data_IF_186338119117
#
_entry.id   IF_186338119117
#
_cell.length_a   1.000
_cell.length_b   1.000
_cell.length_c   1.000
_cell.angle_alpha   90.00
_cell.angle_beta   90.00
_cell.angle_gamma   90.00
#
_symmetry.space_group_name_H-M   'P 1'
#
loop_
_entity.id
_entity.type
_entity.pdbx_description
1 polymer ?
#
# COMPACT_ATOMS: atom_id res chain seq x y z
N UNK A 1 -42.64 -50.43 -13.11
CA UNK A 1 -42.19 -51.65 -12.88
C UNK A 1 -40.65 -51.34 -12.13
N UNK A 2 -40.22 -52.09 -11.90
CA UNK A 2 -38.74 -51.98 -11.40
C UNK A 2 -37.88 -52.27 -11.96
N UNK A 3 -36.74 -51.53 -12.04
CA UNK A 3 -35.25 -51.93 -12.47
C UNK A 3 -34.22 -51.80 -11.19
N UNK A 4 -33.22 -52.06 -12.10
CA UNK A 4 -31.64 -52.21 -11.41
C UNK A 4 -30.89 -51.31 -11.43
N UNK A 5 -30.23 -50.21 -10.41
CA UNK A 5 -28.99 -49.37 -10.77
C UNK A 5 -27.58 -50.10 -10.81
N UNK A 6 -26.68 -50.02 -11.67
CA UNK A 6 -25.41 -50.95 -11.71
C UNK A 6 -24.47 -50.20 -12.37
N UNK A 7 -23.20 -49.63 -11.80
CA UNK A 7 -22.29 -48.31 -12.27
C UNK A 7 -21.68 -49.69 -13.22
N UNK A 8 -21.55 -50.61 -13.57
CA UNK A 8 -20.86 -51.53 -13.91
C UNK A 8 -21.39 -51.44 -15.73
N UNK A 9 -22.57 -51.32 -15.41
CA UNK A 9 -23.74 -51.39 -17.02
C UNK A 9 -24.10 -49.49 -17.18
N UNK A 10 -23.17 -49.00 -18.31
CA UNK A 10 -23.30 -47.56 -18.77
C UNK A 10 -24.79 -46.40 -18.93
N UNK A 11 -25.76 -47.65 -19.36
CA UNK A 11 -27.08 -47.60 -19.52
C UNK A 11 -27.83 -47.32 -17.95
N UNK A 12 -27.59 -48.12 -16.93
CA UNK A 12 -27.84 -48.15 -15.83
C UNK A 12 -27.29 -47.91 -14.63
N UNK A 13 -26.29 -46.90 -15.17
CA UNK A 13 -25.31 -45.82 -14.11
C UNK A 13 -26.15 -44.30 -13.96
N UNK A 14 -25.87 -44.00 -12.50
CA UNK A 14 -26.83 -42.76 -12.61
C UNK A 14 -25.49 -41.95 -11.75
N UNK A 15 -24.41 -41.58 -12.17
CA UNK A 15 -23.54 -40.68 -11.20
C UNK A 15 -24.04 -39.20 -11.07
N UNK A 16 -23.43 -38.33 -10.02
CA UNK A 16 -23.63 -37.36 -9.92
C UNK A 16 -23.49 -36.34 -11.21
N UNK A 17 -22.56 -36.44 -11.82
CA UNK A 17 -22.09 -36.05 -12.87
C UNK A 17 -23.49 -35.49 -14.04
N UNK A 18 -24.44 -36.42 -14.16
CA UNK A 18 -26.46 -36.23 -15.00
C UNK A 18 -26.47 -35.58 -13.96
N UNK A 19 -26.32 -34.61 -13.35
CA UNK A 19 -27.18 -33.33 -12.32
C UNK A 19 -27.04 -32.61 -12.74
N UNK A 20 -25.71 -32.22 -13.39
CA UNK A 20 -25.24 -31.09 -14.38
C UNK A 20 -25.03 -30.89 -15.71
N UNK A 21 -24.88 -32.22 -16.55
CA UNK A 21 -24.27 -32.50 -18.19
C UNK A 21 -25.10 -31.91 -19.20
N UNK A 22 -26.41 -31.48 -18.24
CA UNK A 22 -27.58 -30.91 -18.85
C UNK A 22 -28.46 -32.01 -20.11
N UNK A 23 -27.91 -33.02 -20.45
CA UNK A 23 -28.39 -34.05 -20.79
C UNK A 23 -30.15 -34.52 -20.09
N UNK A 24 -30.52 -35.65 -20.67
CA UNK A 24 -31.66 -35.85 -20.28
C UNK A 24 -31.44 -36.90 -18.94
N UNK A 25 -30.32 -37.49 -19.23
CA UNK A 25 -29.93 -38.06 -17.68
C UNK A 25 -30.12 -37.63 -17.01
N UNK A 26 -30.19 -38.73 -15.42
CA UNK A 26 -30.64 -38.38 -13.77
C UNK A 26 -29.27 -38.66 -12.76
N UNK A 27 -29.03 -38.10 -12.16
CA UNK A 27 -28.28 -38.86 -10.84
C UNK A 27 -29.43 -39.24 -10.26
N UNK A 28 -29.03 -40.38 -9.39
CA UNK A 28 -30.29 -41.10 -8.30
C UNK A 28 -29.12 -42.15 -6.93
N UNK A 29 -29.53 -40.92 -5.94
CA UNK A 29 -29.50 -41.69 -4.71
C UNK A 29 -29.87 -43.56 -4.55
N UNK A 30 -29.02 -43.94 -3.24
CA UNK A 30 -29.42 -45.44 -3.23
C UNK A 30 -30.90 -45.29 -2.36
N UNK A 31 -31.42 -46.33 -2.48
CA UNK A 31 -33.28 -46.15 -1.73
C UNK A 31 -33.29 -46.09 -0.46
N UNK A 32 -34.16 -46.18 0.11
CA UNK A 32 -34.44 -46.15 1.73
C UNK A 32 -34.26 -48.06 2.31
N UNK A 33 -34.91 -48.76 1.01
CA UNK A 33 -34.76 -50.24 1.30
C UNK A 33 -33.26 -50.59 1.65
N UNK A 34 -32.04 -49.93 1.10
CA UNK A 34 -30.71 -50.09 1.19
C UNK A 34 -30.29 -49.18 2.85
N UNK A 35 -31.17 -48.64 3.24
CA UNK A 35 -30.51 -47.67 4.62
C UNK A 35 -31.84 -46.52 5.18
N UNK A 36 -32.11 -46.33 6.20
CA UNK A 36 -32.97 -45.69 6.43
C UNK A 36 -31.72 -44.02 6.58
N UNK A 37 -30.47 -44.21 6.65
CA UNK A 37 -29.36 -43.06 6.51
C UNK A 37 -29.78 -42.47 5.17
N UNK A 38 -29.97 -42.73 4.16
CA UNK A 38 -30.07 -42.24 2.50
C UNK A 38 -30.88 -41.32 2.75
N UNK A 39 -32.11 -40.91 3.69
CA UNK A 39 -33.39 -40.39 3.89
C UNK A 39 -32.39 -38.73 3.63
N UNK A 40 -31.21 -38.55 4.00
CA UNK A 40 -30.02 -37.68 4.20
C UNK A 40 -29.28 -37.46 3.07
N UNK A 41 -28.86 -36.93 2.15
CA UNK A 41 -28.41 -36.45 1.27
C UNK A 41 -28.03 -35.36 0.72
N UNK A 42 -26.16 -35.40 1.04
CA UNK A 42 -25.56 -33.78 0.54
C UNK A 42 -25.26 -34.03 -0.77
N UNK A 43 -25.82 -33.12 -1.69
CA UNK A 43 -25.31 -32.70 -2.98
C UNK A 43 -24.74 -31.61 -2.73
N UNK A 44 -22.88 -31.15 -2.92
CA UNK A 44 -22.35 -30.23 -2.90
C UNK A 44 -22.05 -29.59 -4.45
N UNK A 45 -21.75 -28.57 -5.05
CA UNK A 45 -21.39 -27.80 -6.23
C UNK A 45 -20.92 -26.96 -5.83
N UNK A 46 -19.41 -27.06 -6.35
CA UNK A 46 -18.41 -26.12 -6.15
C UNK A 46 -18.43 -25.55 -7.09
N UNK A 47 -18.35 -23.94 -7.17
CA UNK A 47 -18.05 -23.26 -8.71
C UNK A 47 -17.19 -22.49 -8.62
N UNK A 48 -16.08 -23.27 -7.80
CA UNK A 48 -14.53 -22.45 -8.26
C UNK A 48 -14.08 -21.69 -7.88
N UNK A 49 -14.88 -20.36 -7.95
CA UNK A 49 -15.00 -19.21 -7.62
C UNK A 49 -15.69 -18.16 -6.88
N UNK A 50 -15.76 -16.90 -6.72
CA UNK A 50 -16.85 -16.30 -6.16
C UNK A 50 -18.11 -15.88 -6.82
N UNK A 51 -19.47 -16.23 -6.63
CA UNK A 51 -20.17 -15.32 -7.50
C UNK A 51 -21.68 -15.30 -7.16
N UNK A 52 -22.08 -14.48 -7.22
CA UNK A 52 -23.42 -13.87 -7.41
C UNK A 52 -24.38 -14.56 -8.08
N UNK A 53 -24.89 -15.31 -6.83
CA UNK A 53 -26.07 -16.16 -7.46
C UNK A 53 -27.64 -15.37 -7.48
N UNK A 54 -28.34 -15.56 -8.62
CA UNK A 54 -29.39 -14.93 -8.66
C UNK A 54 -30.46 -15.87 -8.67
N UNK A 55 -30.42 -16.98 -8.91
CA UNK A 55 -31.18 -18.36 -8.54
C UNK A 55 -30.53 -19.36 -9.12
N UNK A 56 -31.67 -20.48 -8.48
CA UNK A 56 -31.04 -22.09 -8.75
C UNK A 56 -32.56 -22.40 -9.05
N UNK A 57 -32.32 -23.63 -10.22
CA UNK A 57 -33.18 -24.55 -10.80
C UNK A 57 -32.98 -25.44 -10.68
N UNK A 58 -33.99 -26.28 -9.71
CA UNK A 58 -34.12 -28.08 -9.93
C UNK A 58 -34.69 -28.80 -10.62
N UNK A 59 -34.34 -29.94 -11.14
CA UNK A 59 -35.75 -30.50 -11.87
C UNK A 59 -35.11 -31.68 -11.96
N UNK A 60 -36.35 -32.47 -11.04
CA UNK A 60 -36.10 -33.86 -10.32
C UNK A 60 -36.44 -34.84 -11.31
N UNK A 61 -35.51 -36.07 -11.55
CA UNK A 61 -35.98 -37.54 -12.61
C UNK A 61 -36.98 -38.10 -12.47
N UNK A 62 -36.87 -39.61 -12.53
CA UNK A 62 -37.64 -40.11 -11.79
C UNK A 62 -37.99 -40.33 -10.44
N UNK A 63 -38.36 -39.53 -9.74
CA UNK A 63 -38.59 -39.31 -8.05
C UNK A 63 -39.19 -37.94 -8.04
N UNK A 64 -40.71 -38.01 -7.01
CA UNK A 64 -40.84 -37.01 -6.51
C UNK A 64 -39.91 -35.72 -6.05
N UNK A 65 -40.31 -34.48 -5.64
CA UNK A 65 -39.83 -33.54 -5.18
C UNK A 65 -39.36 -34.15 -3.66
N UNK A 66 -38.02 -33.66 -2.88
CA UNK A 66 -38.01 -33.79 -1.52
C UNK A 66 -38.88 -33.32 -0.45
N UNK A 67 -38.70 -33.88 0.30
CA UNK A 67 -40.12 -33.68 1.54
C UNK A 67 -39.90 -32.34 2.69
N UNK A 68 -38.52 -32.72 3.49
CA UNK A 68 -37.67 -31.80 4.03
C UNK A 68 -36.50 -31.62 3.56
N UNK A 69 -35.91 -30.28 2.85
CA UNK A 69 -34.57 -30.00 2.67
C UNK A 69 -33.84 -28.30 2.84
N UNK A 70 -32.95 -28.29 2.57
CA UNK A 70 -32.04 -26.80 2.45
C UNK A 70 -31.30 -26.46 1.63
N UNK A 71 -31.87 -25.51 1.31
CA UNK A 71 -30.56 -25.08 0.15
C UNK A 71 -29.81 -24.38 0.92
N UNK A 72 -28.51 -24.28 0.58
CA UNK A 72 -27.20 -23.80 1.75
C UNK A 72 -26.23 -23.44 0.60
N UNK A 73 -25.66 -22.68 1.18
CA UNK A 73 -23.85 -21.93 0.41
C UNK A 73 -23.53 -21.65 1.28
N UNK A 74 -21.72 -21.55 1.17
CA UNK A 74 -20.64 -21.14 1.30
C UNK A 74 -19.67 -19.81 0.46
N UNK A 75 -19.20 -19.66 1.25
CA UNK A 75 -18.40 -18.41 0.49
C UNK A 75 -16.63 -18.52 1.09
N UNK A 76 -16.59 -19.66 2.29
CA UNK A 76 -15.34 -19.94 2.06
C UNK A 76 -15.03 -20.92 1.83
N UNK A 77 -15.10 -21.00 0.57
CA UNK A 77 -14.63 -22.83 0.00
C UNK A 77 -14.64 -24.04 0.56
N UNK A 78 -16.26 -24.13 1.12
CA UNK A 78 -17.07 -25.35 1.82
C UNK A 78 -16.48 -25.40 3.01
N UNK A 79 -15.92 -24.68 3.81
CA UNK A 79 -15.54 -24.96 5.45
C UNK A 79 -17.23 -24.35 6.27
N UNK A 80 -17.22 -23.56 5.80
CA UNK A 80 -19.14 -23.56 6.58
C UNK A 80 -20.16 -23.32 5.23
N UNK A 81 -21.08 -23.57 6.00
CA UNK A 81 -22.64 -23.43 5.28
C UNK A 81 -23.77 -22.42 5.91
N UNK A 82 -23.68 -21.82 5.11
CA UNK A 82 -25.47 -21.04 6.13
C UNK A 82 -26.44 -21.07 4.29
N UNK A 83 -27.56 -21.22 5.15
CA UNK A 83 -29.09 -21.67 4.54
C UNK A 83 -29.70 -19.98 3.61
N UNK A 84 -29.95 -20.53 2.56
CA UNK A 84 -30.47 -19.59 1.64
C UNK A 84 -32.23 -19.49 1.77
N UNK A 85 -32.79 -20.96 1.59
CA UNK A 85 -34.05 -21.30 1.91
C UNK A 85 -34.49 -22.46 2.88
N UNK A 86 -35.65 -22.45 3.12
CA UNK A 86 -35.82 -23.74 3.82
C UNK A 86 -36.84 -24.81 3.24
N UNK A 87 -36.92 -25.92 2.87
CA UNK A 87 -38.29 -26.39 2.53
C UNK A 87 -39.12 -27.55 3.17
N UNK A 88 -40.47 -27.54 3.58
CA UNK A 88 -40.84 -28.80 3.82
C UNK A 88 -42.56 -29.53 3.61
N UNK A 89 -43.08 -29.89 3.24
CA UNK A 89 -44.22 -30.51 3.17
C UNK A 89 -45.57 -29.55 3.62
N UNK A 90 -45.29 -28.82 4.60
CA UNK A 90 -46.36 -27.90 4.96
C UNK A 90 -45.86 -27.05 6.36
N UNK A 91 -46.89 -26.11 6.57
CA UNK A 91 -46.38 -24.95 7.89
C UNK A 91 -45.69 -25.75 9.16
N UNK A 92 -46.43 -26.74 9.60
CA UNK A 92 -46.11 -27.26 10.81
C UNK A 92 -44.74 -28.13 10.94
N UNK A 93 -44.67 -28.47 9.47
CA UNK A 93 -43.19 -28.98 9.52
C UNK A 93 -42.23 -28.26 9.34
N UNK A 94 -42.43 -27.05 8.60
CA UNK A 94 -41.22 -26.18 8.57
C UNK A 94 -41.13 -25.23 10.14
N UNK A 95 -42.08 -25.48 11.07
CA UNK A 95 -41.98 -25.13 12.10
C UNK A 95 -41.05 -25.87 13.18
N UNK A 96 -41.72 -26.90 12.90
CA UNK A 96 -40.68 -28.17 14.05
C UNK A 96 -39.41 -28.13 13.52
N UNK A 97 -38.87 -28.12 11.67
CA UNK A 97 -37.40 -28.58 11.13
C UNK A 97 -36.68 -27.06 11.11
N UNK A 98 -37.36 -26.20 11.19
CA UNK A 98 -36.48 -24.74 10.81
C UNK A 98 -37.15 -23.70 11.77
N UNK A 99 -37.74 -24.03 13.07
CA UNK A 99 -38.03 -22.65 13.95
C UNK A 99 -38.94 -22.10 13.37
N UNK A 100 -40.23 -20.98 14.21
CA UNK A 100 -41.22 -20.83 13.33
C UNK A 100 -40.95 -19.08 12.88
N UNK A 101 -39.78 -18.88 13.43
CA UNK A 101 -39.38 -18.17 12.56
C UNK A 101 -39.11 -17.93 11.06
N UNK A 102 -38.82 -18.95 10.63
CA UNK A 102 -38.84 -19.57 9.49
C UNK A 102 -40.09 -19.63 8.68
N UNK A 103 -41.20 -19.77 9.37
CA UNK A 103 -42.78 -19.95 8.42
C UNK A 103 -42.91 -17.62 8.14
N UNK A 104 -42.46 -16.89 8.75
CA UNK A 104 -42.32 -15.51 8.89
C UNK A 104 -42.11 -15.21 6.95
N UNK A 105 -42.59 -14.03 6.79
CA UNK A 105 -42.66 -13.35 5.35
C UNK A 105 -41.23 -12.87 6.01
N UNK A 106 -40.36 -12.39 4.61
CA UNK A 106 -38.98 -11.59 3.85
C UNK A 106 -39.32 -10.05 4.73
N UNK A 107 -38.45 -9.64 5.22
CA UNK A 107 -38.93 -8.58 5.74
C UNK A 107 -37.11 -7.49 5.96
N UNK A 108 -35.95 -8.68 6.21
CA UNK A 108 -35.39 -8.12 5.61
C UNK A 108 -34.32 -9.06 4.62
N UNK A 109 -33.43 -8.27 4.02
CA UNK A 109 -32.90 -8.84 2.49
C UNK A 109 -31.70 -10.04 3.09
N UNK A 110 -31.32 -10.39 4.17
CA UNK A 110 -31.28 -11.87 4.74
C UNK A 110 -31.88 -12.46 5.35
N UNK A 111 -33.38 -12.51 5.34
CA UNK A 111 -33.75 -13.81 6.26
C UNK A 111 -33.91 -14.85 5.28
N UNK A 112 -33.93 -15.98 6.51
CA UNK A 112 -34.13 -16.80 5.71
C UNK A 112 -35.31 -18.13 5.89
N UNK A 113 -36.18 -18.24 4.97
CA UNK A 113 -37.69 -18.56 4.80
C UNK A 113 -38.03 -19.89 5.04
N UNK A 114 -39.40 -20.66 4.86
CA UNK A 114 -39.67 -21.55 4.45
C UNK A 114 -40.96 -21.81 3.51
N UNK A 115 -40.51 -22.41 2.41
CA UNK A 115 -41.64 -22.65 1.06
C UNK A 115 -42.23 -24.36 1.62
N UNK A 116 -43.28 -24.00 0.88
CA UNK A 116 -44.22 -25.54 1.08
C UNK A 116 -44.35 -26.01 -0.17
N UNK A 117 -44.70 -25.29 -1.19
CA UNK A 117 -44.64 -25.40 -2.63
C UNK A 117 -44.11 -26.37 -3.39
N UNK A 118 -42.62 -26.62 -3.13
CA UNK A 118 -41.88 -26.85 -3.97
C UNK A 118 -41.66 -28.78 -3.22
N UNK A 119 -42.70 -28.69 -2.02
CA UNK A 119 -42.10 -29.89 -1.41
C UNK A 119 -43.61 -30.83 -1.06
N UNK A 120 -44.19 -30.72 -2.21
CA UNK A 120 -45.60 -31.23 -2.82
C UNK A 120 -45.18 -32.73 -2.95
N UNK A 121 -45.82 -33.79 -3.27
CA UNK A 121 -45.61 -35.23 -3.72
C UNK A 121 -45.76 -35.16 -4.96
N UNK A 122 -47.11 -34.09 -5.44
CA UNK A 122 -47.05 -34.27 -7.10
C UNK A 122 -46.00 -32.96 -7.62
N UNK A 123 -45.75 -32.72 -8.79
CA UNK A 123 -45.79 -34.52 -9.69
C UNK A 123 -44.95 -35.49 -9.26
N UNK A 124 -45.09 -36.68 -9.56
CA UNK A 124 -44.26 -37.83 -9.11
C UNK A 124 -42.87 -38.01 -9.85
N UNK A 125 -42.77 -37.20 -10.86
CA UNK A 125 -41.41 -37.34 -11.70
C UNK A 125 -41.71 -35.65 -12.50
N UNK A 126 -40.38 -35.49 -12.77
CA UNK A 126 -40.38 -34.42 -13.40
C UNK A 126 -40.68 -33.15 -12.67
N UNK A 127 -40.71 -33.13 -11.43
CA UNK A 127 -41.02 -31.76 -11.24
C UNK A 127 -39.96 -30.54 -10.64
N UNK A 128 -40.36 -29.82 -10.46
CA UNK A 128 -39.37 -28.53 -11.07
C UNK A 128 -39.37 -27.65 -9.95
N UNK A 129 -38.25 -27.13 -9.62
CA UNK A 129 -38.07 -26.49 -8.21
C UNK A 129 -36.95 -25.26 -8.66
N UNK A 130 -37.71 -23.86 -8.37
CA UNK A 130 -37.23 -22.85 -8.88
C UNK A 130 -37.32 -22.15 -7.72
N UNK A 131 -35.55 -21.58 -6.98
CA UNK A 131 -35.60 -20.82 -5.81
C UNK A 131 -34.68 -19.70 -6.79
N UNK A 132 -35.90 -18.00 -6.67
CA UNK A 132 -34.96 -17.01 -6.71
C UNK A 132 -34.34 -16.38 -5.66
N UNK A 133 -33.25 -15.88 -5.34
CA UNK A 133 -32.64 -14.88 -4.13
C UNK A 133 -33.22 -13.99 -3.87
N UNK A 134 -33.92 -13.45 -4.97
CA UNK A 134 -33.63 -11.49 -5.09
C UNK A 134 -35.50 -11.29 -5.05
N UNK A 135 -36.45 -12.41 -5.38
CA UNK A 135 -37.43 -12.29 -5.35
C UNK A 135 -38.50 -11.74 -3.85
N UNK A 136 -39.06 -10.64 -4.26
CA UNK A 136 -39.53 -10.26 -2.33
C UNK A 136 -38.71 -9.48 -1.47
N UNK A 137 -37.40 -9.55 -1.75
CA UNK A 137 -36.54 -8.60 -1.02
C UNK A 137 -36.44 -6.98 -1.01
N UNK A 138 -36.28 -6.39 -0.11
CA UNK A 138 -36.85 -4.95 0.17
C UNK A 138 -35.78 -4.05 -0.87
N UNK A 139 -34.24 -4.47 -1.25
CA UNK A 139 -33.47 -3.90 -1.66
C UNK A 139 -33.22 -4.52 -3.19
N UNK A 140 -34.00 -5.57 -3.85
CA UNK A 140 -33.80 -6.12 -4.95
C UNK A 140 -34.08 -5.49 -6.06
N UNK A 141 -34.71 -3.97 -5.99
CA UNK A 141 -34.40 -2.60 -7.01
C UNK A 141 -33.17 -2.09 -6.81
N UNK A 142 -32.17 -2.07 -5.82
CA UNK A 142 -31.41 -1.07 -5.38
C UNK A 142 -29.96 -2.59 -4.90
N UNK A 143 -29.94 -3.43 -6.01
CA UNK A 143 -29.18 -4.00 -5.59
C UNK A 143 -27.48 -3.80 -5.17
N UNK A 144 -27.14 -2.82 -6.25
CA UNK A 144 -25.88 -2.39 -5.53
C UNK A 144 -25.90 -2.14 -5.02
N UNK A 145 -26.46 -0.93 -3.97
CA UNK A 145 -26.51 -0.19 -2.91
C UNK A 145 -26.75 -0.94 -1.62
N UNK A 146 -27.12 -2.06 -1.79
CA UNK A 146 -27.22 -2.96 -0.35
C UNK A 146 -26.03 -3.89 -0.18
N UNK A 147 -25.28 -3.83 0.63
CA UNK A 147 -23.98 -4.94 0.67
C UNK A 147 -24.48 -5.93 1.22
N UNK A 148 -25.70 -5.97 1.94
CA UNK A 148 -26.59 -7.11 2.87
C UNK A 148 -27.25 -8.16 1.43
N UNK A 149 -27.56 -7.32 0.60
CA UNK A 149 -28.19 -8.52 -0.23
C UNK A 149 -27.33 -8.86 -0.97
N UNK A 150 -26.36 -8.23 -1.54
CA UNK A 150 -24.65 -8.63 -2.22
C UNK A 150 -24.26 -9.66 -1.23
N UNK A 151 -24.00 -9.78 -0.17
CA UNK A 151 -23.38 -10.59 0.81
C UNK A 151 -24.01 -12.09 0.76
N UNK A 152 -25.78 -11.66 1.06
CA UNK A 152 -26.87 -12.86 0.85
C UNK A 152 -26.65 -13.70 -0.48
N UNK A 153 -26.31 -13.03 -1.54
CA UNK A 153 -26.37 -13.70 -2.93
C UNK A 153 -24.94 -14.29 -3.34
N UNK A 154 -24.03 -13.84 -2.48
CA UNK A 154 -22.26 -14.67 -2.82
C UNK A 154 -22.18 -15.83 -2.26
N UNK A 155 -21.51 -16.98 -3.42
CA UNK A 155 -21.51 -18.04 -2.92
C UNK A 155 -20.12 -18.32 -3.81
N UNK A 156 -19.64 -19.62 -3.55
CA UNK A 156 -18.51 -20.69 -3.88
C UNK A 156 -19.25 -21.67 -4.05
N UNK A 157 -19.85 -22.32 -2.42
CA UNK A 157 -20.63 -23.71 -2.75
C UNK A 157 -21.90 -23.56 -2.71
N UNK A 158 -22.74 -24.37 -3.09
CA UNK A 158 -23.81 -24.42 -3.23
C UNK A 158 -24.23 -26.06 -2.68
N UNK A 159 -24.88 -26.11 -1.58
CA UNK A 159 -25.32 -27.06 -1.27
C UNK A 159 -26.36 -27.62 -0.81
N UNK A 160 -27.49 -28.47 -1.62
CA UNK A 160 -28.75 -28.71 -1.41
C UNK A 160 -28.71 -30.39 -0.40
N UNK A 161 -29.16 -29.67 0.58
CA UNK A 161 -29.10 -31.00 2.01
C UNK A 161 -30.54 -31.21 2.18
N UNK A 162 -31.15 -32.61 1.52
CA UNK A 162 -31.92 -33.35 1.46
C UNK A 162 -32.11 -34.16 3.04
N UNK A 163 -33.14 -33.74 3.57
CA UNK A 163 -32.88 -34.62 5.26
C UNK A 163 -34.05 -35.51 4.96
N UNK A 164 -35.16 -35.87 4.43
CA UNK A 164 -36.08 -36.44 4.32
C UNK A 164 -36.94 -36.49 3.03
N UNK A 165 -37.32 -37.54 2.63
CA UNK A 165 -37.70 -38.24 1.14
C UNK A 165 -39.69 -38.34 1.32
N UNK A 166 -40.16 -37.80 0.10
CA UNK A 166 -41.73 -37.19 0.04
C UNK A 166 -42.27 -39.28 0.25
N UNK A 167 -42.87 -39.31 1.27
CA UNK A 167 -43.72 -40.35 1.20
C UNK A 167 -45.39 -40.41 1.06
N UNK A 168 -45.68 -41.12 -0.20
CA UNK A 168 -47.40 -41.13 0.13
C UNK A 168 -48.14 -41.43 1.61
N UNK A 169 -49.02 -41.25 1.82
CA UNK A 169 -50.02 -41.54 2.86
C UNK A 169 -50.16 -42.70 3.27
N UNK A 170 -50.22 -43.38 2.13
CA UNK A 170 -50.47 -45.02 2.46
C UNK A 170 -49.65 -45.91 2.83
N UNK A 171 -48.96 -45.19 2.67
CA UNK A 171 -47.37 -45.81 2.54
C UNK A 171 -46.67 -45.74 3.79
N UNK A 172 -47.15 -44.81 4.93
CA UNK A 172 -46.26 -44.19 6.12
C UNK A 172 -45.82 -45.38 7.41
N UNK A 173 -46.95 -46.43 7.32
CA UNK A 173 -46.67 -47.20 8.68
C UNK A 173 -45.82 -48.42 7.62
N UNK A 174 -45.30 -48.65 6.41
CA UNK A 174 -44.95 -49.72 6.16
C UNK A 174 -43.18 -49.19 5.67
N UNK A 175 -43.46 -47.70 5.68
CA UNK A 175 -42.09 -47.22 5.95
C UNK A 175 -41.74 -47.07 6.99
N UNK A 176 -42.38 -46.67 8.38
CA UNK A 176 -41.83 -46.87 9.41
C UNK A 176 -41.64 -47.77 10.31
N UNK A 177 -41.58 -49.27 9.33
CA UNK A 177 -41.58 -50.32 9.57
C UNK A 177 -40.40 -51.02 8.61
N UNK A 178 -39.76 -50.23 7.78
CA UNK A 178 -38.84 -50.61 7.10
C UNK A 178 -39.07 -52.04 5.70
N UNK A 179 -40.55 -51.46 5.41
CA UNK A 179 -40.74 -52.84 4.47
C UNK A 179 -39.83 -52.36 3.18
N UNK A 180 -39.35 -53.48 2.58
CA UNK A 180 -38.06 -53.45 1.70
C UNK A 180 -39.23 -53.12 1.08
N UNK A 181 -40.33 -54.02 0.43
CA UNK A 181 -41.15 -54.00 -0.95
C UNK A 181 -41.68 -52.35 -1.22
N UNK A 182 -41.84 -51.78 -0.14
CA UNK A 182 -41.97 -50.57 -0.37
C UNK A 182 -40.88 -49.00 -0.30
N UNK A 183 -40.01 -49.50 0.42
CA UNK A 183 -38.91 -48.84 1.17
C UNK A 183 -37.93 -48.24 -0.08
N UNK A 184 -38.05 -49.30 -1.35
CA UNK A 184 -37.05 -49.61 -2.47
C UNK A 184 -37.61 -48.14 -3.80
N UNK A 185 -39.14 -47.96 -3.11
CA UNK A 185 -39.28 -47.51 -4.06
C UNK A 185 -39.02 -45.45 -4.19
N UNK A 186 -38.42 -45.17 -2.53
CA UNK A 186 -37.98 -44.15 -2.19
C UNK A 186 -36.74 -43.68 -1.73
N UNK A 187 -36.10 -42.74 -2.84
CA UNK A 187 -34.66 -42.24 -3.40
C UNK A 187 -35.11 -40.91 -3.84
N UNK A 188 -33.72 -40.21 -4.19
CA UNK A 188 -33.76 -39.00 -4.71
C UNK A 188 -33.25 -39.00 -6.32
N UNK A 189 -33.47 -38.39 -7.35
CA UNK A 189 -32.77 -38.47 -8.47
C UNK A 189 -33.49 -36.80 -8.80
N UNK A 190 -32.24 -36.32 -9.29
CA UNK A 190 -32.04 -35.20 -10.19
C UNK A 190 -31.69 -34.87 -11.55
N UNK A 191 -32.17 -34.87 -12.31
CA UNK A 191 -31.98 -34.66 -13.65
C UNK A 191 -31.19 -33.31 -14.08
N UNK A 192 -31.80 -32.54 -13.39
CA UNK A 192 -30.46 -30.76 -13.54
C UNK A 192 -30.48 -29.74 -12.59
N UNK A 193 -29.44 -29.38 -12.21
CA UNK A 193 -29.31 -28.22 -11.55
C UNK A 193 -28.64 -27.21 -12.27
N UNK A 194 -29.06 -26.65 -12.22
CA UNK A 194 -29.36 -25.14 -13.22
C UNK A 194 -28.65 -23.76 -12.30
N UNK A 195 -27.59 -23.29 -11.95
CA UNK A 195 -27.15 -22.13 -10.99
C UNK A 195 -26.94 -21.18 -12.24
N UNK A 196 -28.21 -19.65 -11.81
CA UNK A 196 -27.93 -19.00 -12.57
C UNK A 196 -27.43 -17.67 -12.30
N UNK A 197 -25.93 -17.07 -12.11
CA UNK A 197 -25.76 -16.08 -11.59
C UNK A 197 -24.57 -15.29 -12.69
N UNK A 198 -23.81 -14.33 -11.88
CA UNK A 198 -22.67 -13.77 -12.68
C UNK A 198 -21.39 -13.78 -11.79
N UNK A 199 -20.00 -13.57 -12.38
CA UNK A 199 -19.28 -13.63 -11.34
C UNK A 199 -18.86 -11.96 -10.44
N UNK A 200 -17.87 -12.24 -9.62
CA UNK A 200 -17.78 -11.12 -9.10
C UNK A 200 -16.43 -10.42 -9.43
N UNK A 201 -16.56 -9.61 -10.31
CA UNK A 201 -15.23 -9.03 -11.07
C UNK A 201 -15.33 -7.28 -10.24
N UNK A 202 -15.96 -7.10 -9.67
CA UNK A 202 -15.70 -5.49 -8.97
C UNK A 202 -16.01 -4.31 -10.00
N UNK A 203 -17.17 -4.65 -10.89
CA UNK A 203 -16.89 -3.63 -11.75
C UNK A 203 -16.02 -3.17 -13.08
N UNK A 204 -14.56 -3.90 -12.89
CA UNK A 204 -13.34 -4.09 -13.82
C UNK A 204 -13.79 -5.38 -14.89
N UNK A 205 -14.72 -5.81 -14.83
CA UNK A 205 -15.05 -6.92 -16.09
C UNK A 205 -16.40 -6.76 -16.79
N UNK A 206 -16.70 -7.44 -17.91
CA UNK A 206 -18.06 -7.60 -18.58
C UNK A 206 -17.86 -9.08 -18.77
N UNK A 207 -17.31 -9.87 -18.50
CA UNK A 207 -16.87 -11.56 -19.15
C UNK A 207 -16.45 -11.61 -18.11
N UNK A 208 -16.34 -13.33 -17.77
CA UNK A 208 -15.12 -14.45 -17.52
C UNK A 208 -15.17 -15.30 -18.31
N UNK A 209 -13.86 -15.73 -18.17
CA UNK A 209 -13.41 -16.74 -19.15
C UNK A 209 -12.55 -17.84 -18.71
N UNK A 210 -12.18 -19.22 -19.24
CA UNK A 210 -11.23 -19.93 -18.52
C UNK A 210 -10.11 -19.61 -19.15
N UNK A 211 -8.96 -18.90 -18.34
CA UNK A 211 -7.82 -18.44 -18.65
C UNK A 211 -7.36 -19.06 -18.05
N UNK A 212 -7.52 -20.07 -17.25
CA UNK A 212 -6.23 -20.65 -16.55
C UNK A 212 -5.62 -22.23 -16.97
N UNK A 213 -4.57 -22.48 -17.39
CA UNK A 213 -4.16 -23.61 -18.39
C UNK A 213 -4.57 -24.82 -17.75
N UNK A 214 -4.35 -24.52 -16.06
CA UNK A 214 -4.31 -25.99 -15.15
C UNK A 214 -5.74 -26.34 -14.36
N UNK A 215 -6.59 -25.49 -14.43
CA UNK A 215 -7.89 -25.65 -14.35
C UNK A 215 -8.95 -25.03 -15.22
N UNK A 216 -9.35 -25.69 -16.33
CA UNK A 216 -10.42 -25.82 -16.68
C UNK A 216 -12.17 -25.46 -16.85
N UNK A 217 -11.57 -25.71 -15.22
CA UNK A 217 -13.45 -25.68 -14.86
C UNK A 217 -13.53 -24.36 -14.04
N UNK A 218 -12.69 -23.15 -13.59
CA UNK A 218 -12.58 -21.95 -12.79
C UNK A 218 -12.50 -21.11 -14.15
N UNK A 219 -13.74 -20.61 -13.75
CA UNK A 219 -13.94 -19.31 -14.93
C UNK A 219 -13.43 -17.99 -13.60
N UNK A 220 -12.77 -17.24 -14.78
CA UNK A 220 -11.83 -15.97 -14.10
C UNK A 220 -12.29 -14.51 -14.65
N UNK A 221 -12.49 -13.48 -13.94
CA UNK A 221 -12.95 -12.55 -14.35
C UNK A 221 -11.61 -11.64 -15.76
N UNK A 222 -12.00 -11.68 -17.09
CA UNK A 222 -11.29 -10.60 -17.88
C UNK A 222 -11.34 -9.43 -17.64
N UNK A 223 -10.44 -9.27 -16.72
CA UNK A 223 -9.78 -7.49 -15.82
C UNK A 223 -9.67 -7.11 -16.93
N UNK A 224 -9.89 -5.48 -16.62
CA UNK A 224 -9.96 -4.65 -17.62
C UNK A 224 -9.74 -3.43 -16.35
N UNK A 225 -9.53 -2.31 -17.37
CA UNK A 225 -9.40 -1.44 -16.10
C UNK A 225 -7.35 -1.04 -15.34
N UNK A 226 -7.00 -1.86 -15.90
CA UNK A 226 -5.76 -2.45 -15.09
C UNK A 226 -5.63 -2.86 -13.98
N UNK A 227 -6.71 -3.63 -13.82
CA UNK A 227 -6.85 -4.17 -12.69
C UNK A 227 -6.63 -5.86 -12.99
N UNK A 228 -6.17 -6.47 -12.04
CA UNK A 228 -5.54 -8.39 -11.57
C UNK A 228 -6.30 -9.11 -10.58
N UNK A 229 -6.31 -10.01 -10.88
CA UNK A 229 -6.58 -10.95 -9.57
C UNK A 229 -7.46 -11.75 -10.31
N UNK A 230 -8.58 -12.65 -9.64
CA UNK A 230 -9.41 -13.35 -9.88
C UNK A 230 -10.87 -13.07 -10.27
N UNK A 231 -11.07 -11.58 -9.59
CA UNK A 231 -12.19 -10.72 -9.32
C UNK A 231 -12.05 -9.36 -9.29
N UNK A 232 -10.62 -9.24 -10.34
CA UNK A 232 -10.07 -7.79 -10.33
C UNK A 232 -9.52 -6.87 -9.34
N UNK A 233 -9.62 -7.77 -8.02
CA UNK A 233 -9.52 -6.90 -6.55
C UNK A 233 -8.71 -6.46 -6.21
N UNK A 234 -7.50 -5.74 -7.51
CA UNK A 234 -6.11 -4.83 -7.33
C UNK A 234 -5.17 -4.40 -8.31
N UNK A 235 -5.04 -3.51 -8.30
CA UNK A 235 -3.99 -3.14 -9.51
C UNK A 235 -3.51 -3.88 -10.20
N UNK A 236 -2.68 -4.00 -11.40
CA UNK A 236 -2.10 -4.79 -12.35
C UNK A 236 -0.49 -4.26 -11.37
N UNK A 237 0.34 -4.89 -11.80
CA UNK A 237 2.12 -4.49 -11.15
C UNK A 237 2.09 -3.05 -12.29
N UNK A 238 2.77 -2.26 -11.60
CA UNK A 238 3.11 -1.01 -12.08
C UNK A 238 1.57 0.12 -12.76
N UNK A 239 0.68 -0.50 -12.51
CA UNK A 239 -0.47 0.45 -12.67
C UNK A 239 -0.96 0.82 -10.72
N UNK A 240 -0.05 1.79 -10.09
CA UNK A 240 -0.49 1.27 -8.66
C UNK A 240 0.15 2.99 -8.28
N UNK A 241 -0.19 3.42 -9.35
CA UNK A 241 -0.38 5.44 -8.65
C UNK A 241 -1.40 5.56 -7.60
N UNK A 242 -2.84 5.13 -7.58
CA UNK A 242 -3.99 5.23 -6.81
C UNK A 242 -3.67 4.16 -6.55
N UNK A 243 -4.78 3.74 -4.82
CA UNK A 243 -5.52 2.97 -4.42
C UNK A 243 -7.11 2.31 -4.79
N UNK A 244 -6.65 1.27 -4.67
CA UNK A 244 -7.45 -0.10 -5.53
C UNK A 244 -9.07 0.56 -4.92
N UNK A 245 -10.05 0.92 -5.76
CA UNK A 245 -11.42 0.47 -5.89
C UNK A 245 -12.36 0.05 -6.68
N UNK A 246 -13.51 -0.72 -6.15
CA UNK A 246 -14.35 -1.33 -7.26
C UNK A 246 -14.82 -0.12 -7.90
N UNK A 247 -15.24 -0.43 -9.68
CA UNK A 247 -15.38 0.67 -10.27
C UNK A 247 -16.95 0.99 -10.07
N UNK A 248 -17.80 2.02 -9.92
CA UNK A 248 -19.24 2.20 -10.06
C UNK A 248 -19.70 2.36 -11.28
N UNK A 249 -21.28 2.70 -11.41
CA UNK A 249 -22.04 3.10 -12.60
C UNK A 249 -21.61 4.39 -13.29
N UNK A 250 -21.29 5.10 -12.10
CA UNK A 250 -21.09 6.75 -12.83
C UNK A 250 -19.81 7.48 -13.00
N UNK A 251 -18.98 6.09 -12.22
CA UNK A 251 -17.31 6.66 -11.70
C UNK A 251 -16.91 5.75 -12.00
N UNK A 252 -16.19 5.55 -13.15
CA UNK A 252 -15.13 4.15 -13.28
C UNK A 252 -14.09 4.28 -12.75
N UNK A 253 -13.56 3.07 -11.54
CA UNK A 253 -12.29 3.79 -11.30
C UNK A 253 -11.10 2.92 -12.45
N UNK A 254 -10.38 3.32 -13.04
CA UNK A 254 -9.61 2.99 -13.62
C UNK A 254 -7.87 2.81 -12.49
N UNK A 255 -7.10 1.94 -12.46
CA UNK A 255 -5.69 1.40 -11.87
C UNK A 255 -4.58 2.38 -13.21
N UNK A 256 -4.13 3.41 -12.71
CA UNK A 256 -3.11 5.04 -13.10
C UNK A 256 -1.46 3.91 -13.23
N UNK A 257 -1.12 4.17 -14.13
CA UNK A 257 0.37 3.77 -14.28
C UNK A 257 1.25 4.62 -12.92
N UNK A 258 2.29 4.48 -12.67
CA UNK A 258 3.21 5.01 -11.49
C UNK A 258 4.24 5.94 -12.89
N UNK A 259 4.49 6.95 -12.47
CA UNK A 259 5.06 8.23 -13.15
C UNK A 259 6.62 7.82 -13.08
N UNK A 260 7.65 6.81 -13.21
CA UNK A 260 8.54 6.88 -13.09
C UNK A 260 9.96 7.50 -14.47
N UNK A 261 9.00 8.37 -15.06
CA UNK A 261 9.83 9.18 -16.12
C UNK A 261 10.74 7.44 -17.18
N UNK A 262 10.23 6.51 -17.70
CA UNK A 262 10.46 5.38 -18.12
C UNK A 262 12.22 5.16 -17.34
N UNK A 263 12.43 5.43 -16.22
CA UNK A 263 13.56 4.49 -15.69
C UNK A 263 13.19 3.27 -14.90
N UNK A 264 12.21 3.29 -14.74
CA UNK A 264 11.41 1.49 -14.46
C UNK A 264 9.92 2.14 -14.38
N UNK A 265 9.71 0.35 -14.50
CA UNK A 265 8.70 0.12 -14.70
C UNK A 265 7.91 -1.07 -13.37
N UNK A 266 8.60 -0.51 -12.29
CA UNK A 266 8.00 -1.24 -11.07
C UNK A 266 7.84 0.13 -9.88
N UNK A 267 6.70 -0.33 -9.39
CA UNK A 267 6.24 0.47 -8.02
C UNK A 267 6.09 0.15 -7.13
N UNK A 268 5.40 0.31 -6.14
CA UNK A 268 4.57 0.01 -5.08
C UNK A 268 4.18 1.18 -5.09
N UNK A 269 2.79 1.30 -4.19
CA UNK A 269 2.01 2.06 -3.50
C UNK A 269 2.37 2.01 -1.75
N UNK A 270 2.09 3.39 -1.39
CA UNK A 270 2.72 3.89 0.32
C UNK A 270 1.58 5.31 0.08
N UNK A 271 0.85 4.64 1.09
CA UNK A 271 -0.04 5.86 1.72
C UNK A 271 0.21 6.80 2.17
N UNK A 272 1.47 7.11 2.70
CA UNK A 272 1.88 7.81 3.43
C UNK A 272 2.41 9.32 2.23
N UNK A 273 2.68 8.60 1.05
CA UNK A 273 3.24 9.60 0.07
C UNK A 273 2.03 9.97 -0.47
N UNK A 274 1.08 9.48 -0.61
CA UNK A 274 -0.35 9.63 -1.27
C UNK A 274 -1.16 10.75 -0.46
N UNK A 275 -0.75 10.47 0.74
CA UNK A 275 -2.01 11.67 2.03
C UNK A 275 -0.67 12.70 1.95
N UNK A 276 0.63 12.98 1.35
CA UNK A 276 1.51 13.54 1.09
C UNK A 276 1.67 14.50 0.09
N UNK A 277 0.58 13.85 -0.70
CA UNK A 277 0.96 14.42 -2.15
C UNK A 277 2.02 14.91 -2.72
N UNK A 278 3.43 13.46 -2.55
CA UNK A 278 4.45 13.75 -3.17
C UNK A 278 5.21 12.61 -3.99
N UNK A 279 3.91 11.93 -4.88
CA UNK A 279 3.74 11.39 -6.03
C UNK A 279 3.58 12.50 -7.36
N UNK A 280 4.13 12.39 -8.25
CA UNK A 280 3.69 12.67 -9.81
C UNK A 280 3.08 11.85 -10.59
N UNK A 281 1.66 12.18 -11.12
CA UNK A 281 0.89 11.26 -11.98
C UNK A 281 1.05 11.10 -12.83
N UNK A 282 0.92 10.81 -14.24
CA UNK A 282 0.92 10.87 -15.70
C UNK A 282 0.97 11.95 -16.22
N UNK A 283 -0.14 13.05 -15.43
CA UNK A 283 -0.43 14.04 -16.19
C UNK A 283 0.23 15.21 -15.36
N UNK A 284 1.63 14.77 -14.65
CA UNK A 284 2.56 15.85 -14.08
C UNK A 284 1.71 16.43 -12.65
N UNK A 285 0.54 16.18 -12.09
CA UNK A 285 0.31 16.66 -11.18
C UNK A 285 0.87 15.95 -9.62
N UNK A 286 0.55 16.06 -8.63
CA UNK A 286 1.31 16.02 -7.59
C UNK A 286 -0.15 14.58 -6.88
N UNK A 287 -0.23 13.73 -7.17
CA UNK A 287 -1.38 13.40 -6.86
C UNK A 287 -1.20 11.51 -6.49
N UNK A 288 -1.27 11.00 -5.80
CA UNK A 288 -1.11 9.07 -5.84
C UNK A 288 -0.51 9.39 -4.55
N UNK A 289 0.27 7.68 -4.38
CA UNK A 289 0.99 6.87 -3.26
C UNK A 289 2.30 6.63 -4.25
N UNK A 290 2.10 6.60 -5.59
CA UNK A 290 2.75 5.39 -6.54
C UNK A 290 4.69 5.92 -6.21
N UNK A 291 5.52 5.23 -5.62
CA UNK A 291 7.25 4.99 -5.48
C UNK A 291 7.51 4.22 -6.45
N UNK A 292 8.46 4.56 -7.11
CA UNK A 292 8.96 3.87 -7.83
C UNK A 292 10.38 3.22 -7.77
N UNK A 293 10.77 1.93 -8.17
CA UNK A 293 11.80 0.94 -7.36
C UNK A 293 12.87 0.94 -8.64
N UNK A 294 14.27 0.67 -7.87
CA UNK A 294 15.12 0.08 -8.69
C UNK A 294 15.52 1.40 -9.93
N UNK A 295 15.48 2.63 -9.38
CA UNK A 295 15.49 3.71 -10.48
C UNK A 295 17.09 3.08 -11.77
N UNK A 296 17.05 3.18 -12.30
CA UNK A 296 18.02 3.36 -13.74
C UNK A 296 18.54 4.35 -14.06
N UNK A 297 19.35 4.25 -15.12
CA UNK A 297 19.78 5.55 -15.61
C UNK A 297 20.51 6.81 -14.46
N UNK A 298 21.02 6.39 -13.35
CA UNK A 298 21.97 6.88 -12.17
C UNK A 298 21.11 8.04 -11.87
N UNK A 299 18.97 7.92 -11.83
CA UNK A 299 18.40 8.49 -11.23
C UNK A 299 17.95 7.85 -9.82
N UNK A 300 17.21 8.49 -9.07
CA UNK A 300 16.77 8.60 -7.92
C UNK A 300 15.68 9.71 -7.10
N UNK A 301 14.70 8.64 -6.42
CA UNK A 301 13.38 10.14 -5.81
C UNK A 301 12.13 9.08 -5.69
N UNK A 302 11.14 9.55 -5.81
CA UNK A 302 10.02 9.05 -5.98
C UNK A 302 9.26 8.81 -7.22
N UNK A 303 9.33 9.67 -7.50
CA UNK A 303 9.70 9.41 -9.41
C UNK A 303 10.58 9.14 -10.47
N UNK A 304 12.12 8.96 -9.46
CA UNK A 304 13.07 8.54 -10.63
C UNK A 304 13.16 9.96 -10.82
N UNK A 305 12.99 11.45 -10.95
CA UNK A 305 13.38 12.73 -11.20
C UNK A 305 14.06 13.48 -10.44
N UNK A 306 15.58 12.61 -9.69
CA UNK A 306 16.44 13.37 -9.64
C UNK A 306 17.55 12.71 -9.89
N UNK A 307 19.11 13.28 -10.44
CA UNK A 307 19.85 12.53 -10.31
C UNK A 307 20.77 11.94 -8.78
N UNK A 308 21.19 10.80 -8.88
CA UNK A 308 21.71 9.94 -7.67
C UNK A 308 23.27 11.09 -7.23
N UNK A 309 23.54 11.06 -6.23
CA UNK A 309 24.63 11.54 -5.98
C UNK A 309 26.41 11.32 -6.71
N UNK A 310 26.51 12.22 -6.84
CA UNK A 310 27.64 12.62 -8.41
C UNK A 310 26.98 12.50 -9.82
N UNK A 311 25.97 12.59 -9.66
CA UNK A 311 25.51 13.23 -11.23
C UNK A 311 24.50 14.26 -11.26
N UNK A 312 24.40 14.67 -12.48
CA UNK A 312 23.56 15.39 -12.26
C UNK A 312 22.73 15.86 -13.89
N UNK A 313 21.40 16.78 -13.51
CA UNK A 313 21.08 16.91 -14.94
C UNK A 313 21.33 18.27 -15.49
N UNK A 314 21.90 18.07 -17.26
CA UNK A 314 22.42 19.54 -17.47
C UNK A 314 21.18 20.16 -17.99
N UNK A 315 21.17 21.45 -18.39
CA UNK A 315 20.42 22.33 -18.79
C UNK A 315 19.86 21.54 -20.09
N UNK A 316 18.17 21.71 -20.32
CA UNK A 316 17.78 21.56 -21.89
C UNK A 316 17.18 19.25 -21.83
N UNK A 317 17.82 18.95 -21.10
CA UNK A 317 17.58 17.36 -20.73
C UNK A 317 16.22 16.95 -20.05
N UNK A 318 15.74 16.28 -21.06
CA UNK A 318 14.39 16.26 -20.63
C UNK A 318 14.42 14.58 -19.34
N UNK A 319 13.17 14.94 -18.36
CA UNK A 319 13.06 14.04 -17.44
C UNK A 319 13.56 12.51 -17.88
N UNK A 320 13.09 12.36 -19.21
CA UNK A 320 12.41 10.76 -19.85
C UNK A 320 13.46 10.42 -20.30
N UNK A 321 14.82 10.96 -20.60
CA UNK A 321 15.94 10.93 -21.38
C UNK A 321 17.27 9.50 -20.60
N UNK A 322 17.26 8.63 -21.50
CA UNK A 322 17.99 7.53 -20.42
C UNK A 322 19.46 8.04 -20.16
N UNK A 323 20.01 9.06 -20.52
CA UNK A 323 20.78 9.89 -20.43
C UNK A 323 20.82 11.35 -19.46
N UNK A 324 19.78 11.45 -19.30
CA UNK A 324 19.35 12.61 -18.01
C UNK A 324 20.36 13.16 -16.98
N UNK A 325 20.82 11.72 -16.75
CA UNK A 325 22.28 11.85 -15.38
C UNK A 325 23.39 12.11 -15.78
N UNK A 326 23.78 12.71 -15.96
CA UNK A 326 25.23 12.91 -16.36
C UNK A 326 26.17 13.00 -15.04
N UNK A 327 27.39 11.86 -15.48
CA UNK A 327 28.58 12.34 -14.04
C UNK A 327 29.24 13.40 -13.97
N UNK A 328 29.18 13.92 -12.50
CA UNK A 328 29.99 15.02 -12.32
C UNK A 328 31.32 14.80 -12.83
N UNK A 329 32.32 15.98 -13.72
CA UNK A 329 33.64 15.50 -14.01
C UNK A 329 34.10 16.51 -13.26
N UNK A 330 34.74 16.17 -11.68
CA UNK A 330 35.08 17.00 -11.00
C UNK A 330 36.21 16.28 -10.01
N UNK A 331 37.25 16.83 -10.12
CA UNK A 331 38.41 16.48 -9.25
C UNK A 331 38.36 16.19 -7.57
N UNK A 332 37.77 15.13 -6.70
CA UNK A 332 37.41 14.24 -5.93
C UNK A 332 37.95 15.04 -4.74
N UNK A 333 39.85 15.35 -4.79
CA UNK A 333 40.33 15.83 -4.14
C UNK A 333 40.37 17.16 -3.60
N UNK A 334 40.00 17.89 -4.61
CA UNK A 334 39.64 19.62 -4.38
C UNK A 334 37.80 20.04 -3.96
N UNK A 335 37.04 18.92 -4.45
CA UNK A 335 35.32 18.30 -4.64
C UNK A 335 34.76 17.20 -3.73
N UNK A 336 34.02 17.52 -3.20
CA UNK A 336 32.87 16.77 -2.78
C UNK A 336 32.94 15.18 -3.76
N UNK A 337 32.43 15.63 -5.26
CA UNK A 337 32.23 14.44 -6.16
C UNK A 337 31.34 15.35 -6.59
N UNK A 338 30.41 15.72 -5.64
CA UNK A 338 28.73 15.89 -6.24
C UNK A 338 29.03 17.59 -7.25
N UNK A 339 27.97 17.94 -7.74
CA UNK A 339 28.13 19.31 -8.71
C UNK A 339 26.56 19.46 -9.02
N UNK A 340 26.58 20.87 -9.16
CA UNK A 340 25.17 21.45 -9.37
C UNK A 340 24.29 20.94 -10.44
N UNK A 341 22.90 21.32 -10.35
CA UNK A 341 22.08 20.63 -11.53
C UNK A 341 22.15 21.74 -12.28
N UNK A 342 22.03 21.17 -13.45
CA UNK A 342 21.70 22.21 -14.89
C UNK A 342 22.80 22.60 -15.23
N UNK A 343 24.08 23.23 -14.49
CA UNK A 343 25.58 23.58 -14.95
C UNK A 343 26.57 22.73 -14.70
N UNK A 344 26.33 22.01 -13.80
CA UNK A 344 27.80 20.74 -13.55
C UNK A 344 28.86 21.47 -12.79
N UNK A 345 28.67 22.69 -12.34
CA UNK A 345 29.41 23.08 -11.27
C UNK A 345 29.90 22.45 -10.16
N UNK A 346 31.38 21.81 -10.10
CA UNK A 346 31.40 21.44 -8.97
C UNK A 346 31.39 22.04 -7.34
N UNK A 347 30.69 21.17 -6.41
CA UNK A 347 30.62 21.24 -4.80
C UNK A 347 32.15 20.93 -4.54
N UNK A 348 33.03 22.18 -4.30
CA UNK A 348 34.19 22.51 -3.50
C UNK A 348 34.55 22.22 -1.96
N UNK A 349 35.37 21.41 -1.56
CA UNK A 349 35.12 21.07 0.14
C UNK A 349 35.51 22.46 0.55
N UNK A 350 35.31 22.76 1.80
CA UNK A 350 35.64 23.55 2.47
C UNK A 350 36.89 24.43 2.62
N UNK A 351 37.87 23.76 2.23
CA UNK A 351 39.41 24.11 1.73
C UNK A 351 39.55 24.85 0.75
N UNK A 352 38.91 24.51 -0.21
CA UNK A 352 38.95 25.10 -1.58
C UNK A 352 38.05 26.09 -2.02
N UNK A 353 38.26 27.08 -2.81
CA UNK A 353 37.31 28.34 -3.07
C UNK A 353 36.49 28.02 -4.05
N UNK A 354 35.76 28.35 -4.18
CA UNK A 354 34.13 28.15 -5.08
C UNK A 354 34.16 29.17 -5.93
N UNK A 355 34.17 29.20 -7.42
CA UNK A 355 33.09 28.31 -7.97
C UNK A 355 34.65 27.16 -8.40
N UNK A 356 35.44 27.24 -8.91
CA UNK A 356 36.67 26.29 -9.54
C UNK A 356 37.47 25.07 -8.62
N UNK A 357 37.38 25.64 -7.35
CA UNK A 357 38.38 24.63 -6.91
C UNK A 357 39.49 24.78 -6.69
N UNK A 358 39.97 25.89 -7.42
CA UNK A 358 41.38 25.97 -8.11
C UNK A 358 42.25 27.03 -6.70
N UNK A 359 41.75 27.72 -6.41
CA UNK A 359 42.07 28.13 -4.81
C UNK A 359 42.08 27.92 -3.65
N UNK A 360 43.02 28.19 -2.51
CA UNK A 360 42.42 27.84 -0.88
C UNK A 360 41.52 28.55 -0.88
N UNK A 361 40.63 28.35 -0.03
CA UNK A 361 38.80 29.33 0.44
C UNK A 361 40.00 30.54 1.74
N UNK A 362 38.99 31.06 1.79
CA UNK A 362 39.30 31.63 2.61
C UNK A 362 39.87 31.16 4.58
N UNK A 363 41.12 31.73 5.05
CA UNK A 363 41.64 30.72 6.17
C UNK A 363 42.37 29.76 6.00
N UNK A 364 42.61 29.28 4.48
CA UNK A 364 43.52 28.34 4.23
C UNK A 364 44.94 28.82 3.09
N UNK A 365 46.10 27.84 3.48
CA UNK A 365 46.85 28.13 2.38
C UNK A 365 47.80 27.08 1.62
N UNK A 366 48.45 27.09 0.84
CA UNK A 366 49.69 26.08 0.49
C UNK A 366 48.73 24.96 -0.34
N UNK A 367 48.05 25.52 -1.39
CA UNK A 367 47.41 24.78 -2.94
C UNK A 367 48.58 24.40 -3.79
N UNK A 368 48.21 22.76 -4.09
CA UNK A 368 47.14 22.13 -3.83
C UNK A 368 46.73 21.41 -2.70
N UNK A 369 47.29 21.44 -1.38
CA UNK A 369 47.01 20.82 -0.11
C UNK A 369 47.08 22.03 0.80
N UNK A 370 45.72 22.14 0.67
CA UNK A 370 45.14 23.84 1.80
C UNK A 370 45.70 23.74 2.80
N UNK A 371 46.20 23.73 3.69
CA UNK A 371 46.11 24.25 5.36
C UNK A 371 45.42 25.17 5.81
N UNK A 372 45.11 24.56 7.22
CA UNK A 372 44.44 26.20 7.68
C UNK A 372 45.80 26.95 8.20
N UNK A 373 45.26 28.48 8.22
CA UNK A 373 45.87 29.18 8.77
C UNK A 373 45.99 29.33 9.81
N UNK A 374 47.11 29.32 11.01
CA UNK A 374 47.35 30.09 12.38
C UNK A 374 47.17 31.27 12.97
N UNK A 375 46.53 32.12 12.00
CA UNK A 375 46.08 33.48 12.08
C UNK A 375 45.01 33.61 13.55
N UNK A 376 45.45 34.63 13.96
CA UNK A 376 44.76 35.02 15.15
C UNK A 376 43.35 35.90 14.91
N UNK A 377 42.66 35.55 14.90
CA UNK A 377 40.99 35.73 13.94
C UNK A 377 40.85 37.05 14.46
N UNK A 378 41.07 37.71 15.62
CA UNK A 378 40.86 39.05 16.11
C UNK A 378 41.69 39.76 15.59
N UNK A 379 42.85 39.42 15.57
CA UNK A 379 44.17 39.96 15.19
C UNK A 379 44.30 40.11 13.45
N UNK A 380 43.50 39.58 12.86
CA UNK A 380 44.10 39.49 11.12
C UNK A 380 42.70 40.40 10.61
N UNK A 381 43.52 40.45 9.09
CA UNK A 381 42.45 41.58 8.37
C UNK A 381 42.07 40.39 7.58
N UNK A 382 40.33 40.23 7.30
CA UNK A 382 40.15 39.15 6.39
C UNK A 382 40.22 37.99 6.85
N UNK A 383 41.02 37.57 8.32
CA UNK A 383 41.37 36.17 8.01
C UNK A 383 42.23 35.48 7.39
N UNK A 384 42.87 35.86 6.11
CA UNK A 384 43.74 35.25 5.57
C UNK A 384 45.02 35.87 5.46
N UNK A 385 45.58 34.33 5.21
CA UNK A 385 47.38 34.48 5.20
C UNK A 385 47.99 34.43 4.22
N UNK A 386 49.31 34.65 4.24
CA UNK A 386 50.00 34.65 3.04
C UNK A 386 50.46 33.19 2.30
N UNK A 387 50.63 33.12 1.66
CA UNK A 387 51.34 31.85 0.47
C UNK A 387 52.69 31.24 1.55
N UNK A 388 52.44 29.99 1.52
CA UNK A 388 53.70 29.52 2.64
C UNK A 388 53.92 29.78 3.98
N UNK A 389 52.78 29.89 4.54
CA UNK A 389 52.22 29.81 6.34
C UNK A 389 53.02 30.94 6.72
N UNK A 390 53.30 32.09 5.58
CA UNK A 390 53.87 33.91 5.64
C UNK A 390 52.87 34.61 6.67
N UNK A 391 53.36 35.84 7.13
CA UNK A 391 52.64 36.92 7.85
C UNK A 391 51.50 37.06 7.34
N UNK A 392 50.65 36.68 8.68
CA UNK A 392 49.11 36.84 8.73
C UNK A 392 49.24 38.67 8.32
N UNK A 393 48.51 39.14 7.86
CA UNK A 393 47.89 41.33 7.48
C UNK A 393 47.28 41.65 8.80
N UNK A 394 48.25 41.49 9.76
CA UNK A 394 47.90 42.38 10.97
C UNK A 394 47.05 43.63 10.96
N UNK A 395 45.99 43.72 11.65
CA UNK A 395 45.28 44.88 12.09
C UNK A 395 46.52 46.10 13.02
N UNK A 396 45.68 47.26 12.84
CA UNK A 396 47.03 47.89 13.18
C UNK A 396 47.75 47.86 14.79
N UNK A 397 46.71 47.91 15.56
CA UNK A 397 47.25 47.36 16.68
C UNK A 397 47.60 46.12 16.86
N UNK A 398 47.71 45.32 16.28
CA UNK A 398 48.69 43.77 16.05
C UNK A 398 49.91 43.64 15.35
N UNK A 399 50.77 42.45 16.05
CA UNK A 399 51.80 42.18 15.08
C UNK A 399 52.35 40.98 15.62
N UNK A 400 53.24 40.29 14.79
CA UNK A 400 53.70 39.23 15.08
C UNK A 400 53.51 38.23 13.66
N UNK A 401 53.91 36.66 13.45
CA UNK A 401 53.61 36.42 11.70
C UNK A 401 52.11 36.23 12.27
N UNK A 402 51.32 35.68 13.43
CA UNK A 402 49.98 35.22 13.31
C UNK A 402 49.26 36.03 13.68
N UNK A 403 49.84 37.33 14.18
CA UNK A 403 48.82 38.37 14.96
C UNK A 403 48.82 38.11 15.76
N UNK A 404 49.21 37.54 16.81
CA UNK A 404 49.26 37.07 18.14
C UNK A 404 50.00 37.53 19.64
N UNK A 405 50.48 39.27 19.29
CA UNK A 405 50.36 39.64 19.85
C UNK A 405 50.58 41.01 19.64
N UNK A 406 50.42 42.34 20.78
CA UNK A 406 49.49 43.87 20.56
C UNK A 406 51.12 44.88 20.05
N UNK A 407 51.23 45.42 19.08
CA UNK A 407 51.89 46.02 18.40
C UNK A 407 52.39 47.18 19.53
N UNK A 408 53.78 46.94 19.29
CA UNK A 408 54.50 48.63 20.49
C UNK A 408 53.47 50.02 20.48
N UNK A 409 53.24 49.97 21.54
CA UNK A 409 52.66 51.27 21.99
C UNK A 409 50.56 50.75 22.56
N UNK A 410 50.46 48.98 22.61
CA UNK A 410 49.36 48.70 22.63
C UNK A 410 49.20 47.67 23.92
N UNK A 411 48.53 47.36 24.23
CA UNK A 411 48.61 46.20 25.90
C UNK A 411 47.09 45.54 25.79
N UNK A 412 47.37 44.37 26.92
CA UNK A 412 46.27 43.23 27.09
C UNK A 412 45.39 42.36 25.74
N UNK A 413 46.70 41.57 25.49
CA UNK A 413 45.55 40.85 24.22
C UNK A 413 45.10 40.00 24.68
N UNK A 414 43.64 39.24 24.66
CA UNK A 414 43.33 39.75 23.00
C UNK A 414 43.13 40.73 22.25
N UNK A 415 43.07 41.95 23.31
CA UNK A 415 42.31 43.07 22.77
C UNK A 415 43.08 44.05 22.22
N UNK A 416 43.95 43.97 22.89
CA UNK A 416 45.26 45.04 22.13
C UNK A 416 44.77 46.74 22.05
N UNK A 417 44.46 47.23 23.46
CA UNK A 417 44.58 48.59 23.44
C UNK A 417 45.28 49.46 23.87
N UNK A 418 45.08 50.88 23.61
CA UNK A 418 46.79 51.85 23.23
C UNK A 418 47.14 51.97 24.93
N UNK A 419 48.43 52.25 24.64
CA UNK A 419 49.03 52.60 25.89
C UNK A 419 48.58 53.91 26.57
N UNK A 420 47.73 54.50 25.92
CA UNK A 420 47.99 56.14 25.70
C UNK A 420 48.84 56.54 27.27
N UNK A 421 50.14 56.66 26.79
CA UNK A 421 51.05 57.01 27.85
C UNK A 421 51.06 58.59 27.83
N UNK A 422 51.10 59.39 28.86
CA UNK A 422 51.49 61.47 28.27
C UNK A 422 52.57 61.88 28.36
N UNK A 423 52.68 62.44 27.22
CA UNK A 423 54.09 62.95 26.47
C UNK A 423 55.00 63.88 27.37
N UNK A 424 54.28 64.26 29.01
CA UNK A 424 54.97 65.16 29.80
C UNK A 424 55.47 64.08 30.16
N UNK A 425 54.84 63.28 30.82
CA UNK A 425 55.16 62.58 32.25
C UNK A 425 55.91 60.69 32.11
N UNK A 426 56.24 60.95 30.94
CA UNK A 426 57.03 59.66 30.31
C UNK A 426 58.30 59.73 30.13
N UNK A 427 59.21 58.40 30.65
CA UNK A 427 60.86 58.62 30.27
C UNK A 427 60.94 58.36 29.29
N UNK A 428 62.01 58.91 28.27
CA UNK A 428 62.43 59.28 26.91
C UNK A 428 62.38 57.96 26.19
N UNK A 429 61.39 57.37 24.92
CA UNK A 429 61.26 56.26 24.40
C UNK A 429 60.82 55.09 25.20
N UNK A 430 59.78 55.09 26.37
CA UNK A 430 59.49 54.13 26.95
C UNK A 430 58.19 53.81 26.20
N UNK A 431 57.71 52.13 26.28
CA UNK A 431 56.81 51.54 25.36
C UNK A 431 56.35 50.93 26.98
N UNK A 432 54.79 51.26 27.14
CA UNK A 432 53.88 50.60 28.09
C UNK A 432 54.24 49.03 28.12
N UNK A 433 53.78 48.16 29.57
CA UNK A 433 53.96 47.24 30.00
C UNK A 433 53.49 46.34 29.43
N UNK A 434 53.31 45.68 28.72
CA UNK A 434 52.50 44.80 27.27
C UNK A 434 51.02 43.62 27.87
N UNK A 435 51.55 43.67 29.48
CA UNK A 435 50.08 43.02 30.37
C UNK A 435 49.54 43.76 31.05
N UNK A 436 50.11 45.01 31.85
CA UNK A 436 49.64 45.72 32.50
C UNK A 436 49.32 47.37 31.97
N UNK A 437 49.78 47.38 31.06
CA UNK A 437 49.84 48.94 29.92
C UNK A 437 50.21 49.85 30.78
N UNK A 438 51.31 49.47 31.71
CA UNK A 438 51.97 50.80 32.73
C UNK A 438 53.11 51.62 31.93
N UNK A 439 53.04 52.89 32.03
CA UNK A 439 53.84 53.65 31.14
C UNK A 439 55.14 53.52 32.38
N UNK A 440 56.43 53.94 31.29
CA UNK A 440 57.42 54.29 32.35
C UNK A 440 57.72 55.59 32.61
N UNK A 441 57.21 56.21 33.92
CA UNK A 441 56.76 57.57 34.47
C UNK A 441 58.24 57.90 34.81
N UNK A 442 58.36 59.32 34.28
CA UNK A 442 59.51 60.49 34.78
C UNK A 442 59.54 60.51 36.40
N UNK A 443 60.39 60.30 37.79
CA UNK A 443 60.01 60.62 38.69
C UNK A 443 59.17 62.26 38.84
N UNK A 444 58.99 61.64 40.01
CA UNK A 444 57.27 62.86 39.83
C UNK A 444 56.12 62.55 39.64
N UNK A 445 55.88 61.67 38.49
CA UNK A 445 54.75 61.63 37.65
C UNK A 445 54.38 59.65 38.06
N UNK A 446 52.94 59.50 37.65
CA UNK A 446 52.54 58.14 38.16
C UNK A 446 50.80 58.38 37.41
N UNK A 447 50.92 56.81 38.23
CA UNK A 447 49.23 56.34 37.10
C UNK A 447 49.84 55.77 36.22
N UNK A 448 48.84 54.67 35.47
CA UNK A 448 48.92 54.01 34.32
C UNK A 448 49.72 54.57 33.23
N UNK A 449 49.15 55.46 32.95
CA UNK A 449 49.25 56.83 31.70
C UNK A 449 50.71 57.59 31.81
N UNK A 450 50.89 57.85 33.22
CA UNK A 450 51.71 59.28 33.97
C UNK A 450 51.21 60.32 33.77
N UNK A 451 50.01 60.42 33.83
CA UNK A 451 49.01 61.66 33.53
C UNK A 451 48.86 62.10 34.95
N UNK A 452 49.24 62.35 36.03
CA UNK A 452 49.32 62.98 37.37
C UNK A 452 50.24 62.46 37.99
N UNK A 453 50.27 63.27 39.16
CA UNK A 453 51.63 63.38 39.91
C UNK A 453 51.41 62.47 40.55
N UNK A 454 52.84 61.45 40.87
CA UNK A 454 53.07 60.86 41.88
C UNK A 454 52.83 60.42 43.03
N UNK A 455 52.70 60.03 43.82
CA UNK A 455 52.30 60.06 45.65
C UNK A 455 53.06 60.94 46.15
N UNK A 456 52.70 62.07 46.83
CA UNK A 456 53.93 63.18 47.56
C UNK A 456 54.11 64.38 46.16
N UNK A 457 53.39 64.26 45.55
CA UNK A 457 53.49 65.66 44.52
C UNK A 457 52.42 66.66 43.93
N UNK A 458 52.23 67.81 43.60
CA UNK A 458 51.19 68.21 43.39
C UNK A 458 51.58 69.11 42.37
N UNK A 459 50.22 70.09 41.85
CA UNK A 459 49.96 71.03 40.52
C UNK A 459 50.63 70.23 38.83
N UNK A 460 49.76 69.07 38.41
CA UNK A 460 49.90 68.90 37.24
C UNK A 460 49.73 70.00 36.22
N UNK A 461 50.45 70.09 35.41
CA UNK A 461 51.36 69.03 34.79
C UNK A 461 53.06 69.46 35.20
N UNK A 462 53.07 70.43 36.61
CA UNK A 462 54.51 70.53 36.65
C UNK A 462 54.95 69.30 37.71
N UNK A 463 54.04 69.14 38.88
CA UNK A 463 54.35 67.67 39.57
C UNK A 463 55.17 68.61 40.24
N UNK A 464 54.98 69.48 41.33
CA UNK A 464 56.19 70.02 41.96
C UNK A 464 56.89 69.77 43.50
#
# INVERSE_FOLDING_TARGET
>A
WCDVCDPLVAEKYHPPEYAIDGSERWWQSPPLSRGMNYNQVNLTIDLGQLFQVAYVLIKMGNSPRPGVWVLERSVDNGETYTPWQYFAGNVGECANFFGKESTLPIQEDDDVTCVTQFSKVVPLEGGEIVVSLLNNRPSANSFFNSSVLQEFTRATNVRLRLLRTKTLLGHLMSVARQDPTVTRRYFYSIKDISIGGRCVCNGHADVCDITDPDDLYKLQCRCQHNTCGSQCERCCPGFIQKKWRPAGYQDGFVCEPCNCFGHTNECIYDEEVDEQNLSIDIFGEYEGGGVCQNCQHNTEGINCDKCTSGYFRPYGKELNDTDVCQKCNCNVFYSTGNCAEGSGQCECRPEYLPPDCDACNDGYYDYPNCKPCDCHRNGTQGGICEVGGGQCPCKENYEGLNCDRCRPGFYNFPECLPCDCSDIGIVDNSTCDIVSGQCGCINKFGGRTCDRCAHGYYDYPTCT
#
